data_IF_758639836617
#
_entry.id   IF_758639836617
#
_cell.length_a   1.000
_cell.length_b   1.000
_cell.length_c   1.000
_cell.angle_alpha   90.00
_cell.angle_beta   90.00
_cell.angle_gamma   90.00
#
_symmetry.space_group_name_H-M   'P 1'
#
loop_
_entity.id
_entity.type
_entity.pdbx_description
1 polymer ?
#
# COMPACT_ATOMS: atom_id res chain seq x y z
N UNK A 1 -13.72 -19.75 39.46
CA UNK A 1 -14.00 -19.43 38.07
C UNK A 1 -12.98 -18.11 37.68
N UNK A 2 -11.89 -17.92 36.89
CA UNK A 2 -10.51 -16.67 37.12
C UNK A 2 -11.82 -15.95 36.19
N UNK A 3 -12.22 -14.76 36.09
CA UNK A 3 -13.15 -13.62 35.27
C UNK A 3 -12.32 -13.37 34.11
N UNK A 4 -13.56 -13.47 32.88
CA UNK A 4 -13.15 -12.74 31.38
C UNK A 4 -12.22 -12.33 31.23
N UNK A 5 -11.93 -11.44 32.06
CA UNK A 5 -10.58 -10.45 31.52
C UNK A 5 -9.40 -10.45 31.22
N UNK A 6 -9.24 -11.84 31.29
CA UNK A 6 -7.48 -12.58 30.94
C UNK A 6 -7.21 -13.08 29.12
N UNK A 7 -8.30 -12.72 28.63
CA UNK A 7 -8.15 -12.95 26.97
C UNK A 7 -7.26 -11.95 26.77
N UNK A 8 -5.65 -13.26 26.04
CA UNK A 8 -4.63 -11.85 25.64
C UNK A 8 -5.14 -10.92 24.24
N UNK A 9 -5.91 -10.11 24.81
CA UNK A 9 -6.16 -8.86 23.65
C UNK A 9 -4.91 -8.39 22.90
N UNK A 10 -4.48 -8.43 21.87
CA UNK A 10 -3.46 -7.94 20.90
C UNK A 10 -3.18 -6.60 22.61
N UNK A 11 -2.05 -7.03 22.93
CA UNK A 11 -1.54 -5.65 23.66
C UNK A 11 -0.63 -4.79 22.65
N UNK A 12 -0.99 -3.21 22.34
CA UNK A 12 -0.67 -2.52 21.61
C UNK A 12 0.84 -2.38 21.22
N UNK A 13 1.91 -3.04 22.07
CA UNK A 13 3.02 -2.98 21.97
C UNK A 13 3.30 -4.14 21.48
N UNK A 14 2.66 -5.13 21.11
CA UNK A 14 3.00 -6.37 19.90
C UNK A 14 2.92 -5.87 18.57
N UNK A 15 1.87 -4.85 18.47
CA UNK A 15 1.65 -4.46 17.14
C UNK A 15 2.57 -3.53 16.84
N UNK A 16 3.50 -2.88 17.40
CA UNK A 16 4.92 -2.15 17.02
C UNK A 16 5.82 -2.71 16.88
N UNK A 17 6.08 -3.85 17.47
CA UNK A 17 7.52 -4.64 17.30
C UNK A 17 6.65 -5.64 15.82
N UNK A 18 5.60 -5.76 15.65
CA UNK A 18 5.33 -6.45 14.35
C UNK A 18 5.32 -5.33 13.18
N UNK A 19 4.33 -3.95 13.44
CA UNK A 19 4.55 -3.33 12.16
C UNK A 19 6.39 -3.25 11.49
N UNK A 20 6.98 -2.66 12.69
CA UNK A 20 8.76 -2.52 12.17
C UNK A 20 8.88 -3.59 11.55
N UNK A 21 8.89 -4.77 11.90
CA UNK A 21 9.40 -6.14 11.00
C UNK A 21 9.02 -6.29 9.97
N UNK A 22 7.52 -5.82 9.29
CA UNK A 22 6.81 -5.55 8.23
C UNK A 22 7.20 -4.66 7.16
N UNK A 23 7.32 -3.50 7.99
CA UNK A 23 7.06 -2.14 7.21
C UNK A 23 8.32 -1.36 8.08
N UNK A 24 9.48 -2.03 7.95
CA UNK A 24 10.77 -1.22 8.80
C UNK A 24 10.92 0.35 8.39
N UNK A 25 10.77 1.65 9.15
CA UNK A 25 10.61 2.84 9.70
C UNK A 25 12.01 3.22 8.71
N UNK A 26 12.91 2.39 8.20
CA UNK A 26 14.11 2.64 7.57
C UNK A 26 14.07 2.77 6.44
N UNK A 27 13.15 1.87 6.00
CA UNK A 27 12.78 1.98 4.38
C UNK A 27 11.67 2.91 4.32
N UNK A 28 11.79 4.02 3.57
CA UNK A 28 11.13 5.18 3.36
C UNK A 28 10.53 4.99 1.78
N UNK A 29 11.07 4.44 0.87
CA UNK A 29 10.82 4.26 -0.36
C UNK A 29 9.92 2.89 -0.63
N UNK A 30 8.66 3.25 -0.81
CA UNK A 30 7.54 2.46 -0.13
C UNK A 30 6.12 2.49 -2.00
N UNK A 31 6.03 1.53 -2.56
CA UNK A 31 4.86 1.22 -3.55
C UNK A 31 3.87 0.54 -2.98
N UNK A 32 2.17 1.00 -3.00
CA UNK A 32 1.61 0.33 -2.62
C UNK A 32 0.85 0.26 -3.95
N UNK A 33 -0.16 -1.14 -4.10
CA UNK A 33 -0.78 -1.40 -5.71
C UNK A 33 -1.76 -2.09 -5.23
N UNK A 34 -3.51 -1.04 -5.51
CA UNK A 34 -4.69 -1.68 -5.54
C UNK A 34 -5.37 -1.31 -6.59
N UNK A 35 -6.07 -2.22 -7.15
CA UNK A 35 -7.47 -1.88 -7.93
C UNK A 35 -8.03 -0.81 -7.67
N UNK A 36 -8.25 -0.04 -6.87
CA UNK A 36 -9.31 0.64 -6.06
C UNK A 36 -8.64 1.99 -5.77
N UNK A 37 -9.54 2.93 -4.75
CA UNK A 37 -9.35 4.11 -4.75
C UNK A 37 -7.58 4.48 -3.73
N UNK A 38 -7.41 5.10 -3.71
CA UNK A 38 -5.64 5.10 -3.39
C UNK A 38 -5.56 6.18 -2.02
N UNK A 39 -6.47 6.88 -1.41
CA UNK A 39 -6.88 7.41 -0.29
C UNK A 39 -6.34 6.71 1.07
N UNK A 40 -6.42 5.55 0.83
CA UNK A 40 -6.34 4.96 2.29
C UNK A 40 -4.39 4.41 2.45
N UNK A 41 -4.08 4.39 1.35
CA UNK A 41 -2.55 3.92 1.23
C UNK A 41 -1.30 5.06 1.76
N UNK A 42 -1.78 6.03 1.88
CA UNK A 42 -0.58 7.14 2.44
C UNK A 42 -0.20 6.93 4.11
N UNK A 43 -1.14 5.99 4.77
CA UNK A 43 -0.92 6.21 6.12
C UNK A 43 0.33 4.81 6.05
N UNK A 44 0.31 3.80 5.32
CA UNK A 44 1.92 2.60 4.88
C UNK A 44 2.74 3.02 4.20
N UNK A 45 2.45 3.77 3.27
CA UNK A 45 3.51 4.47 2.09
C UNK A 45 4.34 5.24 2.65
N UNK A 46 3.59 6.44 3.52
CA UNK A 46 4.35 7.71 4.10
C UNK A 46 4.51 8.80 2.98
N UNK A 47 5.22 9.86 3.28
CA UNK A 47 5.48 11.48 2.36
C UNK A 47 6.05 10.44 1.34
N UNK A 48 7.32 9.88 1.08
CA UNK A 48 7.83 9.84 0.24
C UNK A 48 7.63 8.69 -0.56
N UNK A 49 6.56 8.10 -0.10
CA UNK A 49 6.04 6.69 -1.11
C UNK A 49 4.87 7.19 -2.17
N UNK A 50 4.55 6.29 -3.16
CA UNK A 50 3.60 5.94 -4.03
C UNK A 50 2.83 4.96 -3.80
N UNK A 51 1.34 5.43 -4.84
CA UNK A 51 0.40 5.19 -4.43
C UNK A 51 0.05 4.44 -6.08
N UNK A 52 -0.16 3.12 -6.47
CA UNK A 52 -0.93 2.68 -8.03
C UNK A 52 -2.55 2.22 -7.70
N UNK A 53 -2.90 3.31 -7.72
CA UNK A 53 -4.40 2.79 -7.82
C UNK A 53 -5.62 3.42 -8.92
N UNK A 54 -6.90 3.42 -8.78
CA UNK A 54 -7.44 3.95 -9.62
C UNK A 54 -8.16 5.09 -9.26
N UNK A 55 -8.05 6.29 -9.63
CA UNK A 55 -8.92 7.79 -9.30
C UNK A 55 -10.40 7.94 -10.07
N UNK A 56 -10.51 7.62 -10.54
CA UNK A 56 -11.95 7.39 -11.92
C UNK A 56 -12.83 6.33 -12.01
N UNK A 57 -14.12 6.00 -12.57
CA UNK A 57 -14.81 5.12 -12.83
C UNK A 57 -14.23 4.22 -13.39
N UNK A 58 -14.58 3.06 -13.83
CA UNK A 58 -13.78 1.41 -14.51
C UNK A 58 -13.82 1.96 -16.16
N UNK A 59 -13.45 1.35 -16.48
CA UNK A 59 -13.54 1.05 -18.23
C UNK A 59 -14.50 0.28 -18.75
N UNK A 60 -15.17 0.27 -19.79
CA UNK A 60 -16.02 -1.01 -20.21
C UNK A 60 -15.13 -1.90 -21.23
N UNK A 61 -14.76 -3.11 -21.24
CA UNK A 61 -14.10 -3.90 -21.71
C UNK A 61 -13.66 -5.15 -21.17
N UNK A 62 -12.84 -5.95 -21.59
CA UNK A 62 -12.18 -7.02 -20.81
C UNK A 62 -11.54 -6.94 -19.82
N UNK A 63 -11.49 -7.00 -18.58
CA UNK A 63 -10.84 -6.80 -17.12
C UNK A 63 -9.06 -6.50 -17.31
N UNK A 64 -8.59 -7.95 -18.27
CA UNK A 64 -7.03 -7.58 -18.87
C UNK A 64 -6.87 -6.03 -19.31
N UNK A 65 -7.60 -5.72 -20.42
CA UNK A 65 -7.15 -4.42 -21.31
C UNK A 65 -7.85 -2.75 -20.27
N UNK A 66 -8.45 -3.49 -19.27
CA UNK A 66 -8.81 -2.41 -18.29
C UNK A 66 -7.56 -2.36 -17.79
N UNK A 67 -7.03 -3.13 -16.98
CA UNK A 67 -5.92 -3.28 -15.91
C UNK A 67 -4.56 -2.25 -16.72
N UNK A 68 -4.71 -2.85 -17.85
CA UNK A 68 -3.69 -2.04 -18.55
C UNK A 68 -3.70 -0.61 -18.67
N UNK A 69 -4.87 -0.43 -19.13
CA UNK A 69 -5.14 1.05 -19.48
C UNK A 69 -5.14 1.86 -17.98
N UNK A 70 -5.60 1.32 -16.85
CA UNK A 70 -5.26 1.82 -15.73
C UNK A 70 -3.84 1.79 -14.98
N UNK A 71 -2.96 1.22 -15.98
CA UNK A 71 -1.83 0.86 -15.53
C UNK A 71 -0.73 0.10 -14.47
N UNK A 72 -1.63 -1.24 -14.36
CA UNK A 72 -1.40 -1.94 -13.40
C UNK A 72 -0.73 -3.15 -14.03
N UNK A 73 0.46 -2.67 -14.95
CA UNK A 73 1.73 -3.63 -15.18
C UNK A 73 2.93 -3.62 -14.96
N UNK A 74 3.68 -4.80 -14.87
CA UNK A 74 5.10 -4.89 -14.13
C UNK A 74 5.63 -3.68 -14.45
N UNK A 75 5.69 -3.70 -16.37
CA UNK A 75 6.49 -2.70 -16.50
C UNK A 75 6.65 -0.93 -16.08
N UNK A 76 5.34 -0.52 -15.96
CA UNK A 76 4.78 0.43 -14.82
C UNK A 76 5.01 0.64 -13.90
N UNK A 77 4.89 -0.88 -12.60
CA UNK A 77 5.37 -0.69 -11.56
C UNK A 77 7.09 -0.52 -11.23
N UNK A 78 7.54 -1.57 -12.05
CA UNK A 78 9.09 -1.51 -12.08
C UNK A 78 9.48 -0.26 -12.14
N UNK A 79 9.26 1.08 -13.22
CA UNK A 79 9.58 2.38 -13.39
C UNK A 79 9.06 3.03 -11.85
N UNK A 80 7.87 2.93 -11.30
CA UNK A 80 7.78 3.89 -10.18
C UNK A 80 8.73 2.94 -8.89
N UNK A 81 9.00 1.72 -9.09
CA UNK A 81 10.26 1.37 -7.81
C UNK A 81 11.36 1.85 -8.08
N UNK A 82 12.09 1.90 -9.38
CA UNK A 82 13.34 2.56 -10.17
C UNK A 82 13.75 3.31 -10.36
N UNK A 83 12.67 4.74 -10.35
CA UNK A 83 12.84 6.24 -10.55
C UNK A 83 13.05 6.68 -9.34
N UNK A 84 13.98 7.67 -9.19
CA UNK A 84 13.91 8.35 -8.05
C UNK A 84 12.81 9.41 -7.22
N UNK A 85 12.53 9.07 -6.49
CA UNK A 85 11.09 8.90 -6.21
C UNK A 85 11.03 10.60 -5.48
N UNK A 86 11.70 11.49 -6.09
CA UNK A 86 12.26 13.06 -5.94
C UNK A 86 11.22 13.86 -7.21
N UNK A 87 11.49 13.27 -8.22
CA UNK A 87 10.71 13.67 -9.52
C UNK A 87 9.11 13.91 -9.07
N UNK A 88 8.80 15.60 -8.78
CA UNK A 88 7.42 15.66 -8.87
C UNK A 88 7.17 15.71 -10.02
N UNK A 89 5.88 15.12 -10.57
CA UNK A 89 5.01 15.60 -12.22
C UNK A 89 4.61 16.55 -12.00
#
# INVERSE_FOLDING_TARGET
MPGVDALPKCSRRRIETYRESVLPRAVRRRVAVEADATLSWWRYVGAEGRVIGIGWFGASGRGADAMAQFGFTAGRIGREVGEPLDTVN
#
